data_IF_958887825266
#
_entry.id   IF_958887825266
#
_cell.length_a   1.000
_cell.length_b   1.000
_cell.length_c   1.000
_cell.angle_alpha   90.00
_cell.angle_beta   90.00
_cell.angle_gamma   90.00
#
_symmetry.space_group_name_H-M   'P 1'
#
loop_
_entity.id
_entity.type
_entity.pdbx_description
1 polymer ?
#
# COMPACT_ATOMS: atom_id res chain seq x y z
N UNK A 1 -1.80 -14.33 13.04
CA UNK A 1 -1.22 -12.79 12.76
C UNK A 1 0.26 -12.49 13.86
N UNK A 2 1.39 -12.67 12.74
CA UNK A 2 2.78 -12.81 13.29
C UNK A 2 2.79 -11.31 13.27
N UNK A 3 2.74 -10.58 14.46
CA UNK A 3 3.22 -10.11 14.81
C UNK A 3 4.43 -10.05 16.24
N UNK A 4 5.67 -9.69 15.87
CA UNK A 4 6.40 -9.22 17.15
C UNK A 4 7.57 -8.15 17.16
N UNK A 5 7.69 -8.70 18.71
CA UNK A 5 8.15 -7.44 19.55
C UNK A 5 10.25 -7.64 19.36
N UNK A 6 10.41 -6.68 19.26
CA UNK A 6 12.00 -6.40 19.17
C UNK A 6 12.35 -5.31 20.15
N UNK A 7 13.65 -5.66 20.82
CA UNK A 7 13.80 -4.41 21.98
C UNK A 7 13.27 -3.78 22.38
N UNK A 8 12.08 -3.89 22.50
CA UNK A 8 10.86 -3.45 23.08
C UNK A 8 10.05 -2.91 22.79
N UNK A 9 10.19 -2.96 21.43
CA UNK A 9 9.32 -2.37 20.38
C UNK A 9 8.50 -3.18 19.66
N UNK A 10 7.06 -2.35 19.99
CA UNK A 10 5.74 -3.32 19.77
C UNK A 10 5.11 -2.56 18.48
N UNK A 11 4.84 -3.28 17.08
CA UNK A 11 4.31 -2.48 16.44
C UNK A 11 2.26 -1.96 16.91
N UNK A 12 2.14 -0.60 16.87
CA UNK A 12 0.25 0.33 16.82
C UNK A 12 -0.45 0.01 15.93
N UNK A 13 -1.35 -1.00 16.19
CA UNK A 13 -2.54 -1.46 15.10
C UNK A 13 -3.66 -1.06 15.64
N UNK A 14 -4.27 0.04 15.23
CA UNK A 14 -5.54 0.17 15.43
C UNK A 14 -6.61 -0.33 15.00
N UNK A 15 -7.76 -1.06 16.01
CA UNK A 15 -8.56 -1.62 15.75
C UNK A 15 -9.47 -1.47 14.70
N UNK A 16 -9.51 -0.57 13.79
CA UNK A 16 -10.36 0.17 13.07
C UNK A 16 -9.24 -0.31 11.43
N UNK A 17 -8.25 -0.86 11.47
CA UNK A 17 -7.28 -1.32 10.74
C UNK A 17 -7.17 -2.96 10.23
N UNK A 18 -7.17 -3.29 9.14
CA UNK A 18 -7.35 -4.77 9.11
C UNK A 18 -5.53 -5.35 8.49
N UNK A 19 -5.26 -6.44 9.38
CA UNK A 19 -3.98 -7.03 8.92
C UNK A 19 -3.90 -7.96 8.99
N UNK A 20 -4.16 -8.47 7.20
CA UNK A 20 -4.17 -10.33 6.89
C UNK A 20 -3.17 -11.31 8.22
N UNK A 21 -4.10 -12.56 8.21
CA UNK A 21 -3.22 -13.28 8.90
C UNK A 21 -1.85 -13.56 8.71
N UNK A 22 -1.70 -13.53 7.71
CA UNK A 22 -0.20 -14.09 6.85
C UNK A 22 0.76 -12.72 6.76
N UNK A 23 0.42 -11.52 6.91
CA UNK A 23 0.82 -10.30 7.28
C UNK A 23 1.83 -10.45 8.49
N UNK A 24 3.41 -10.01 8.17
CA UNK A 24 4.22 -10.16 9.05
C UNK A 24 4.48 -8.33 9.39
N UNK A 25 4.57 -8.22 10.56
CA UNK A 25 5.16 -6.80 11.47
C UNK A 25 5.97 -6.85 12.67
N UNK A 26 7.18 -6.27 12.70
CA UNK A 26 8.00 -6.67 13.43
C UNK A 26 8.63 -4.74 14.23
N UNK A 27 8.97 -4.68 15.60
CA UNK A 27 9.41 -3.91 15.89
C UNK A 27 8.20 -2.35 15.98
N UNK A 28 9.41 -1.30 15.63
CA UNK A 28 8.54 -0.15 15.42
C UNK A 28 7.81 0.28 14.16
N UNK A 29 6.45 -0.22 14.16
CA UNK A 29 5.81 -0.52 12.76
C UNK A 29 4.35 0.09 13.25
N UNK A 30 3.91 1.60 12.69
CA UNK A 30 2.84 2.15 13.49
C UNK A 30 1.80 2.65 12.17
N UNK A 31 0.59 1.47 12.40
CA UNK A 31 -0.21 2.06 11.86
C UNK A 31 -1.62 2.90 12.22
N UNK A 32 -2.01 4.11 11.13
CA UNK A 32 -3.03 4.78 11.47
C UNK A 32 -4.41 3.94 11.54
N UNK A 33 -5.80 4.49 11.31
CA UNK A 33 -6.89 3.94 11.19
C UNK A 33 -7.48 3.44 9.99
N UNK A 34 -8.33 2.35 9.31
CA UNK A 34 -8.32 2.39 8.34
C UNK A 34 -7.57 1.26 7.43
N UNK A 35 -5.95 1.18 7.59
CA UNK A 35 -5.36 0.97 6.81
C UNK A 35 -5.53 -0.90 6.80
N UNK A 36 -5.46 -0.79 5.60
CA UNK A 36 -4.96 -2.37 5.00
C UNK A 36 -3.60 -2.60 4.98
N UNK A 37 -3.37 -3.90 5.20
CA UNK A 37 -2.37 -4.91 4.95
C UNK A 37 -2.27 -6.43 4.66
N UNK A 38 -2.50 -6.49 3.50
CA UNK A 38 -2.37 -7.66 3.08
C UNK A 38 -1.66 -8.62 3.12
N UNK A 39 -2.16 -9.74 1.91
CA UNK A 39 -1.22 -11.30 3.02
C UNK A 39 0.12 -10.91 2.21
N UNK A 40 1.09 -11.45 3.40
CA UNK A 40 2.75 -11.89 3.04
C UNK A 40 3.04 -10.19 2.94
N UNK A 41 2.47 -9.39 3.24
CA UNK A 41 3.59 -7.95 3.11
C UNK A 41 3.98 -8.25 4.98
N UNK A 42 5.22 -7.81 4.46
CA UNK A 42 6.63 -7.65 5.91
C UNK A 42 6.90 -5.98 5.64
N UNK A 43 6.26 -5.69 6.95
CA UNK A 43 6.88 -4.23 7.69
C UNK A 43 7.97 -4.93 8.71
N UNK A 44 8.62 -4.27 8.56
CA UNK A 44 10.05 -4.51 9.62
C UNK A 44 10.50 -3.39 9.83
N UNK A 45 10.09 -2.99 11.75
CA UNK A 45 10.91 -1.58 11.91
C UNK A 45 11.82 -1.83 12.86
N UNK A 46 12.49 -2.65 12.55
CA UNK A 46 13.87 -3.15 13.27
C UNK A 46 15.25 -2.60 13.19
N UNK A 47 15.37 -1.17 11.74
CA UNK A 47 16.37 -0.33 11.91
C UNK A 47 15.47 0.99 11.73
N UNK A 48 14.86 1.32 10.74
CA UNK A 48 14.05 2.47 10.47
C UNK A 48 12.60 2.32 10.71
N UNK A 49 12.47 3.46 11.71
CA UNK A 49 10.45 3.23 11.87
C UNK A 49 9.61 3.07 10.47
N UNK A 50 8.77 2.33 11.00
CA UNK A 50 7.88 2.65 9.55
C UNK A 50 6.13 3.14 10.35
N UNK A 51 6.05 4.19 9.47
CA UNK A 51 4.85 4.67 9.60
C UNK A 51 3.65 4.59 8.02
N UNK A 52 2.81 4.45 8.78
CA UNK A 52 1.51 3.61 7.97
C UNK A 52 0.29 4.47 7.91
N UNK A 53 -0.19 5.99 7.51
CA UNK A 53 -1.05 6.41 7.77
C UNK A 53 -2.55 6.29 7.71
N UNK A 54 -3.18 6.94 8.24
CA UNK A 54 -5.18 6.97 8.07
C UNK A 54 -5.37 6.68 6.55
N UNK A 55 -6.47 5.40 6.24
CA UNK A 55 -6.84 5.22 5.29
C UNK A 55 -6.12 4.57 3.70
N UNK A 56 -4.96 4.17 4.34
CA UNK A 56 -4.11 4.10 3.44
C UNK A 56 -3.85 1.78 3.27
N UNK A 57 -3.45 1.74 2.21
CA UNK A 57 -3.47 0.18 1.60
C UNK A 57 -1.82 -0.06 1.22
N UNK A 58 -1.67 -0.93 1.72
CA UNK A 58 -0.43 -1.67 1.67
C UNK A 58 -0.35 -3.38 1.42
N UNK A 59 -0.12 -3.37 -0.31
CA UNK A 59 -1.33 -4.97 -0.43
C UNK A 59 -0.19 -5.95 -0.97
N UNK A 60 -0.74 -6.69 -1.22
CA UNK A 60 0.13 -8.14 -1.02
C UNK A 60 1.63 -8.42 -1.28
N UNK A 61 2.59 -8.88 -0.69
CA UNK A 61 3.63 -9.22 -0.82
C UNK A 61 4.72 -7.78 -1.09
N UNK A 62 3.84 -6.91 -0.16
CA UNK A 62 4.38 -5.20 -0.15
C UNK A 62 5.92 -5.95 1.03
N UNK A 63 6.95 -5.35 0.59
CA UNK A 63 7.77 -5.21 1.69
C UNK A 63 8.38 -3.85 1.81
N UNK A 64 8.11 -3.53 3.63
CA UNK A 64 8.69 -1.88 4.15
C UNK A 64 9.81 -2.37 5.04
N UNK A 65 10.76 -1.51 4.49
CA UNK A 65 12.53 -1.24 5.31
C UNK A 65 12.69 -0.16 5.05
N UNK A 66 13.76 -0.20 6.01
CA UNK A 66 14.55 1.53 6.26
C UNK A 66 15.61 1.50 7.18
N UNK A 67 16.99 2.20 6.18
CA UNK A 67 18.48 2.54 7.46
C UNK A 67 17.87 2.91 8.39
N UNK A 68 18.92 3.10 9.46
CA UNK A 68 19.23 3.20 10.97
C UNK A 68 18.50 4.79 11.14
N UNK A 69 17.65 5.32 11.95
CA UNK A 69 17.76 6.79 12.05
C UNK A 69 16.96 7.59 10.83
N UNK A 70 16.16 6.88 10.11
CA UNK A 70 15.28 7.52 9.08
C UNK A 70 13.76 6.29 9.00
N UNK A 71 12.71 7.14 8.59
CA UNK A 71 11.37 6.81 8.68
C UNK A 71 11.26 5.93 7.34
N UNK A 72 10.29 5.12 7.08
CA UNK A 72 9.52 5.03 5.62
C UNK A 72 8.01 5.39 5.82
N UNK A 73 7.56 6.64 5.21
CA UNK A 73 6.31 6.76 5.65
C UNK A 73 5.58 6.52 4.49
N UNK A 74 4.21 6.23 4.80
CA UNK A 74 3.35 6.28 3.67
C UNK A 74 1.86 7.30 4.51
N UNK A 75 1.88 8.38 3.93
CA UNK A 75 0.89 9.47 4.09
C UNK A 75 -0.25 9.37 3.91
N UNK A 76 -1.45 9.55 4.32
CA UNK A 76 -3.17 9.67 4.38
C UNK A 76 -3.24 8.89 3.19
N UNK A 77 -4.16 8.37 2.66
CA UNK A 77 -4.95 7.64 1.90
C UNK A 77 -3.55 6.88 0.23
N UNK A 78 -2.46 6.59 1.03
CA UNK A 78 -0.96 6.05 0.14
C UNK A 78 -1.93 4.79 -0.40
N UNK A 79 -1.28 4.25 -1.29
CA UNK A 79 -1.52 3.34 -2.18
C UNK A 79 -0.49 2.60 -2.80
N UNK A 80 -0.09 1.44 -1.85
CA UNK A 80 0.92 0.52 -2.25
C UNK A 80 0.46 -0.42 -2.62
N UNK A 81 0.88 -0.35 -4.07
CA UNK A 81 0.50 -1.94 -5.16
C UNK A 81 1.28 -3.16 -5.01
N UNK A 82 0.58 -4.02 -4.83
CA UNK A 82 0.89 -5.67 -5.24
C UNK A 82 2.66 -5.37 -4.93
N UNK A 83 3.16 -6.11 -4.26
CA UNK A 83 4.93 -6.59 -4.26
C UNK A 83 5.62 -5.72 -4.23
N UNK A 84 5.52 -4.34 -4.13
CA UNK A 84 5.94 -2.70 -4.10
C UNK A 84 7.01 -3.14 -3.10
N UNK A 85 8.23 -2.71 -3.17
CA UNK A 85 9.19 -2.08 -2.07
C UNK A 85 9.35 -0.79 -1.86
N UNK A 86 9.40 -0.33 -0.57
CA UNK A 86 9.55 0.78 0.03
C UNK A 86 10.52 0.52 0.94
N UNK A 87 11.77 1.54 0.76
CA UNK A 87 12.92 1.21 1.54
C UNK A 87 13.36 2.91 1.94
N UNK A 88 13.22 3.40 3.18
CA UNK A 88 13.56 4.70 3.54
C UNK A 88 13.04 5.93 2.95
N UNK A 89 12.00 5.71 2.24
CA UNK A 89 11.18 6.21 1.85
C UNK A 89 9.92 7.52 1.95
N UNK A 90 9.29 8.41 2.06
CA UNK A 90 7.94 9.24 2.29
C UNK A 90 7.33 9.41 0.91
N UNK A 91 6.65 8.12 0.88
CA UNK A 91 5.24 8.30 -0.25
C UNK A 91 3.92 9.66 0.48
N UNK A 92 4.09 10.67 -0.44
CA UNK A 92 3.05 11.65 -0.19
C UNK A 92 1.79 11.24 0.01
N UNK A 93 0.70 11.76 0.49
CA UNK A 93 -1.00 12.01 1.23
C UNK A 93 -1.46 11.54 -0.67
N UNK A 94 -2.05 10.60 -0.36
CA UNK A 94 -3.05 10.06 -1.77
C UNK A 94 -2.05 9.62 -3.01
N UNK A 95 -0.82 9.58 -3.02
CA UNK A 95 0.20 8.84 -4.46
C UNK A 95 -0.28 7.40 -4.42
N UNK A 96 -0.05 7.02 -5.41
CA UNK A 96 -0.39 5.52 -5.88
C UNK A 96 1.65 5.13 -6.25
N UNK A 97 2.00 3.57 -5.50
CA UNK A 97 2.94 3.31 -5.84
C UNK A 97 2.08 1.98 -6.96
N UNK A 98 2.60 2.09 -7.82
CA UNK A 98 2.23 0.84 -8.76
C UNK A 98 3.26 -0.20 -8.64
N UNK A 99 2.03 -1.66 -8.81
CA UNK A 99 2.88 -2.76 -8.58
C UNK A 99 4.04 -3.25 -8.72
N UNK A 100 4.80 -4.01 -7.91
CA UNK A 100 6.14 -4.34 -8.20
C UNK A 100 7.17 -3.24 -8.09
N UNK A 101 6.65 -2.08 -8.09
CA UNK A 101 7.42 -0.80 -8.14
C UNK A 101 8.59 -0.62 -6.53
N UNK A 102 10.01 -0.09 -6.97
CA UNK A 102 10.82 0.26 -6.23
C UNK A 102 11.28 1.75 -5.84
N UNK A 103 11.13 1.93 -4.23
CA UNK A 103 11.27 3.08 -3.95
C UNK A 103 12.50 3.05 -2.92
N UNK A 104 13.67 3.77 -2.90
CA UNK A 104 14.36 3.82 -2.35
C UNK A 104 14.92 5.14 -1.59
N UNK A 105 15.93 4.81 -0.43
CA UNK A 105 16.21 5.78 0.74
C UNK A 105 16.24 6.80 0.40
N UNK A 106 15.75 8.01 1.24
CA UNK A 106 15.70 9.26 1.14
C UNK A 106 15.03 9.95 -0.56
N UNK A 107 14.10 9.05 -1.26
CA UNK A 107 12.91 9.42 -2.12
C UNK A 107 12.10 9.82 -1.32
N UNK A 108 10.92 10.76 -2.33
CA UNK A 108 9.51 11.76 -1.77
C UNK A 108 8.96 11.44 -3.30
N UNK A 109 7.67 10.94 -2.83
CA UNK A 109 6.83 11.24 -3.99
C UNK A 109 5.79 12.22 -3.82
N UNK A 110 5.57 13.07 -4.19
CA UNK A 110 4.22 14.30 -4.06
C UNK A 110 3.30 13.36 -4.11
N UNK A 111 1.99 14.16 -3.34
CA UNK A 111 1.10 13.99 -3.22
C UNK A 111 -0.22 13.36 -4.63
N UNK A 112 -0.89 12.66 -4.24
CA UNK A 112 -1.45 12.65 -5.96
C UNK A 112 -0.86 12.08 -7.00
N UNK A 113 0.44 11.89 -6.78
CA UNK A 113 1.31 10.97 -7.80
C UNK A 113 1.06 9.45 -8.02
N UNK A 114 1.04 9.28 -8.77
CA UNK A 114 1.17 8.12 -9.55
C UNK A 114 2.45 7.64 -10.14
N UNK A 115 2.84 6.69 -9.19
CA UNK A 115 3.78 5.86 -9.53
C UNK A 115 3.63 4.47 -10.69
N UNK A 116 3.74 4.34 -11.50
CA UNK A 116 4.05 3.68 -12.46
C UNK A 116 4.15 1.99 -11.83
N UNK A 117 3.81 0.89 -12.49
CA UNK A 117 4.20 -0.79 -12.21
C UNK A 117 5.32 -0.67 -12.45
N UNK A 118 6.36 -1.59 -12.01
CA UNK A 118 8.08 -2.25 -12.37
C UNK A 118 8.75 -0.82 -12.25
N UNK A 119 8.12 0.76 -11.68
CA UNK A 119 9.30 1.81 -11.72
C UNK A 119 10.46 1.28 -10.85
N UNK A 120 11.67 2.12 -10.71
CA UNK A 120 12.47 1.95 -10.10
C UNK A 120 13.03 3.82 -9.52
N UNK A 121 12.68 4.19 -8.60
CA UNK A 121 12.84 5.39 -8.08
C UNK A 121 13.92 5.26 -7.09
N UNK A 122 14.78 6.46 -8.06
CA UNK A 122 16.36 6.05 -7.36
C UNK A 122 16.30 6.77 -5.23
N UNK A 123 17.45 6.68 -5.21
CA UNK A 123 18.03 7.19 -3.20
C UNK A 123 17.65 8.88 -3.79
N UNK A 124 16.83 9.81 -2.60
CA UNK A 124 17.11 10.84 -2.93
C UNK A 124 16.54 11.84 -3.68
N UNK A 125 15.70 10.90 -4.82
CA UNK A 125 14.78 11.37 -6.09
C UNK A 125 13.65 12.13 -5.34
N UNK A 126 13.55 13.69 -5.64
CA UNK A 126 12.46 14.17 -5.28
C UNK A 126 11.44 14.07 -6.58
N UNK A 127 10.36 13.18 -6.63
CA UNK A 127 9.50 13.27 -7.57
C UNK A 127 8.04 14.53 -7.15
N UNK A 128 7.79 15.01 -8.17
CA UNK A 128 6.63 16.44 -8.01
C UNK A 128 5.02 15.41 -7.75
N UNK A 129 3.93 16.57 -7.06
CA UNK A 129 3.11 16.24 -6.83
C UNK A 129 2.50 16.18 -8.14
N UNK A 130 1.31 15.05 -8.01
CA UNK A 130 0.56 15.34 -9.11
C UNK A 130 0.93 14.60 -10.39
N UNK A 131 1.76 14.07 -10.52
CA UNK A 131 2.78 13.44 -11.63
C UNK A 131 2.22 11.82 -11.72
N UNK A 132 2.35 11.80 -13.52
CA UNK A 132 2.87 10.09 -14.07
C UNK A 132 4.38 10.13 -13.78
N UNK A 133 4.49 9.19 -12.96
CA UNK A 133 6.05 8.67 -12.45
C UNK A 133 6.47 7.25 -12.96
N UNK A 134 7.35 7.16 -14.03
CA UNK A 134 7.56 5.87 -14.79
C UNK A 134 8.53 5.64 -14.90
N UNK A 135 9.56 4.16 -15.29
CA UNK A 135 10.75 3.99 -15.92
C UNK A 135 11.44 3.54 -14.87
N UNK A 136 12.71 2.97 -15.22
CA UNK A 136 13.87 2.34 -14.52
C UNK A 136 15.09 3.13 -15.38
N UNK A 137 15.77 3.98 -14.26
CA UNK A 137 15.17 4.86 -13.27
C UNK A 137 13.96 5.35 -13.83
N UNK A 138 12.92 5.87 -12.41
CA UNK A 138 11.72 6.75 -13.17
C UNK A 138 11.99 8.30 -13.34
N UNK A 139 11.03 8.46 -14.17
CA UNK A 139 10.83 9.91 -14.23
C UNK A 139 9.51 10.44 -14.11
N UNK A 140 9.13 11.80 -13.72
CA UNK A 140 7.95 12.50 -13.90
C UNK A 140 7.96 12.75 -15.45
N UNK A 141 6.77 12.41 -16.00
CA UNK A 141 6.62 12.10 -17.40
C UNK A 141 5.57 13.73 -18.32
N UNK A 142 4.55 13.26 -16.70
CA UNK A 142 3.61 14.64 -16.99
C UNK A 142 2.58 14.54 -15.70
N UNK A 143 1.65 16.12 -15.71
CA UNK A 143 0.82 15.86 -14.52
C UNK A 143 -0.33 14.96 -15.11
N UNK A 144 -0.75 14.64 -14.07
CA UNK A 144 -1.89 13.82 -13.99
C UNK A 144 -3.50 14.58 -14.53
N UNK A 145 -4.05 13.95 -15.32
CA UNK A 145 -5.44 14.62 -15.33
C UNK A 145 -6.31 14.20 -13.96
N UNK A 146 -8.08 15.20 -14.42
CA UNK A 146 -8.56 15.11 -13.06
C UNK A 146 -9.47 13.58 -13.07
N UNK A 147 -9.42 12.56 -14.28
CA UNK A 147 -10.12 11.83 -14.28
C UNK A 147 -8.70 10.54 -13.81
N UNK A 148 -7.51 10.60 -13.83
CA UNK A 148 -6.77 9.79 -13.41
C UNK A 148 -6.47 10.02 -11.68
N UNK A 149 -6.88 10.96 -11.46
CA UNK A 149 -6.51 11.71 -9.58
C UNK A 149 -8.52 11.15 -9.06
N UNK A 150 -9.90 10.93 -9.69
CA UNK A 150 -10.51 10.55 -9.45
C UNK A 150 -10.69 9.02 -9.13
N UNK A 151 -9.95 8.73 -10.40
CA UNK A 151 -9.53 6.83 -10.36
C UNK A 151 -8.85 6.39 -9.33
N UNK A 152 -8.08 6.98 -9.40
CA UNK A 152 -6.73 6.90 -8.08
C UNK A 152 -7.66 7.07 -6.82
N UNK A 153 -8.38 7.77 -6.36
CA UNK A 153 -9.17 8.37 -5.02
C UNK A 153 -10.21 7.24 -4.88
N UNK A 154 -10.96 6.58 -5.65
CA UNK A 154 -11.77 5.34 -6.16
C UNK A 154 -11.08 4.47 -5.68
N UNK A 155 -10.17 3.89 -6.27
CA UNK A 155 -9.18 2.73 -5.90
C UNK A 155 -8.91 2.76 -4.64
N UNK A 156 -8.43 4.01 -3.73
CA UNK A 156 -7.84 3.65 -2.38
C UNK A 156 -9.55 3.46 -1.72
N UNK A 157 -10.07 4.30 -1.74
CA UNK A 157 -11.54 3.44 -1.17
C UNK A 157 -11.80 2.69 -1.45
N UNK A 158 -11.96 1.75 -2.23
CA UNK A 158 -12.05 0.42 -2.44
C UNK A 158 -11.47 -0.62 -1.37
N UNK A 159 -9.94 -0.05 -0.87
CA UNK A 159 -9.45 -0.74 0.04
C UNK A 159 -10.07 -0.32 1.63
N UNK A 160 -10.46 0.71 1.77
CA UNK A 160 -11.07 1.35 2.85
C UNK A 160 -12.68 0.44 3.03
N UNK A 161 -13.49 0.46 2.23
CA UNK A 161 -14.59 -0.59 1.94
C UNK A 161 -13.87 -2.00 2.60
N UNK A 162 -12.67 -3.12 1.71
CA UNK A 162 -12.32 -3.49 1.83
C UNK A 162 -11.75 -3.85 3.40
N UNK A 163 -11.38 -3.10 4.00
CA UNK A 163 -11.30 -3.58 5.66
C UNK A 163 -12.36 -3.55 6.24
N UNK A 164 -13.11 -3.26 6.37
CA UNK A 164 -14.59 -3.82 6.80
C UNK A 164 -15.01 -5.02 6.77
N UNK A 165 -15.31 -5.15 5.05
CA UNK A 165 -15.62 -6.18 4.62
C UNK A 165 -14.49 -7.63 4.73
N UNK A 166 -13.41 -7.37 4.84
CA UNK A 166 -12.61 -9.02 5.98
C UNK A 166 -12.64 -8.39 7.19
N UNK A 167 -12.94 -7.28 8.02
CA UNK A 167 -13.39 -7.61 9.57
C UNK A 167 -14.97 -8.41 10.17
N UNK A 168 -15.56 -8.18 8.84
CA UNK A 168 -17.14 -8.86 8.89
C UNK A 168 -17.07 -10.28 8.26
N UNK A 169 -16.20 -10.34 7.01
CA UNK A 169 -16.63 -11.58 5.70
C UNK A 169 -15.72 -12.59 5.80
N UNK A 170 -14.78 -12.46 6.13
CA UNK A 170 -13.25 -12.75 6.01
C UNK A 170 -13.14 -14.24 7.10
N UNK A 171 -13.15 -15.58 6.31
CA UNK A 171 -12.91 -16.59 7.70
C UNK A 171 -12.15 -17.25 7.16
N UNK A 172 -10.74 -18.28 7.67
CA UNK A 172 -10.37 -19.42 7.20
C UNK A 172 -11.50 -20.25 6.82
N UNK A 173 -11.26 -20.98 5.83
CA UNK A 173 -12.11 -22.21 5.45
C UNK A 173 -11.61 -23.11 4.71
N UNK A 174 -11.86 -24.53 4.75
CA UNK A 174 -11.54 -25.31 4.14
C UNK A 174 -12.48 -25.60 2.38
N UNK A 175 -11.38 -25.39 1.21
CA UNK A 175 -11.40 -25.49 0.14
C UNK A 175 -13.11 -26.46 -0.13
N UNK A 176 -13.78 -25.80 -1.16
CA UNK A 176 -14.94 -26.73 -1.95
C UNK A 176 -14.03 -27.44 -3.08
N UNK A 177 -14.42 -28.82 -2.87
CA UNK A 177 -14.06 -29.93 -3.91
C UNK A 177 -15.03 -29.67 -5.28
N UNK A 178 -16.09 -29.11 -5.23
CA UNK A 178 -16.48 -28.16 -6.67
C UNK A 178 -16.93 -27.32 -6.75
N UNK A 179 -17.78 -27.11 -7.61
CA UNK A 179 -18.33 -25.39 -8.01
C UNK A 179 -19.35 -25.82 -7.67
N UNK A 180 -19.86 -24.38 -7.02
CA UNK A 180 -21.40 -24.61 -6.80
C UNK A 180 -21.95 -24.15 -8.19
N UNK A 181 -23.17 -25.00 -8.66
CA UNK A 181 -23.88 -24.55 -9.73
C UNK A 181 -24.54 -23.15 -9.59
N UNK A 182 -25.02 -22.52 -8.53
CA UNK A 182 -25.42 -21.40 -8.41
C UNK A 182 -24.29 -20.30 -7.88
N UNK A 183 -23.02 -20.10 -8.43
CA UNK A 183 -22.18 -19.66 -7.34
C UNK A 183 -22.62 -18.32 -7.76
N UNK A 184 -22.44 -17.20 -6.58
CA UNK A 184 -22.48 -15.95 -6.41
C UNK A 184 -21.06 -15.40 -7.46
N UNK A 185 -21.68 -14.13 -7.86
CA UNK A 185 -20.43 -12.94 -8.49
C UNK A 185 -20.22 -11.68 -7.22
N UNK A 186 -19.27 -11.37 -6.80
CA UNK A 186 -19.24 -9.79 -6.09
C UNK A 186 -19.97 -9.06 -7.03
N UNK A 187 -20.81 -8.14 -6.89
CA UNK A 187 -21.25 -7.29 -7.47
C UNK A 187 -20.35 -5.77 -6.72
N UNK A 188 -19.99 -4.77 -7.63
CA UNK A 188 -18.92 -3.58 -6.90
C UNK A 188 -19.78 -2.58 -8.40
N UNK A 189 -19.14 -1.13 -7.84
CA UNK A 189 -19.57 -0.11 -8.81
C UNK A 189 -18.88 -0.12 -10.00
N UNK A 190 -20.10 -0.10 -11.20
CA UNK A 190 -19.68 0.16 -12.61
C UNK A 190 -18.11 0.47 -12.83
N UNK A 191 -18.45 1.82 -12.32
CA UNK A 191 -17.06 2.54 -12.40
C UNK A 191 -15.70 2.50 -11.85
N UNK A 192 -15.97 1.32 -11.34
CA UNK A 192 -14.31 0.72 -10.86
C UNK A 192 -13.83 0.22 -12.05
N UNK A 193 -13.08 0.52 -13.20
CA UNK A 193 -12.56 -0.30 -13.91
C UNK A 193 -10.95 0.04 -14.05
N UNK A 194 -10.70 -0.65 -14.68
CA UNK A 194 -9.19 -0.82 -14.78
C UNK A 194 -8.89 0.74 -15.55
N UNK A 195 -7.50 1.34 -15.49
CA UNK A 195 -6.99 2.72 -15.42
C UNK A 195 -6.92 2.16 -17.20
N UNK A 196 -7.66 2.95 -18.25
CA UNK A 196 -7.58 2.87 -19.54
C UNK A 196 -6.01 3.58 -20.27
N UNK A 197 -5.48 2.61 -20.98
CA UNK A 197 -4.10 3.33 -21.41
C UNK A 197 -4.38 4.71 -22.48
N UNK A 198 -4.39 5.50 -21.77
CA UNK A 198 -4.47 6.80 -22.10
C UNK A 198 -3.16 7.48 -22.35
#
# INVERSE_FOLDING_TARGET
>A
MPIYQIDGMIPVVPAESYVHPTAVLIGDVILGKGVYVGPNASLRGDFGRIVVKDGANIQDNCVMHGFPGQDTVVEEDGHIGHGAILHGCVIGRNALVGMSAVIIDGATIGENSIVGASAFVKARAEMPANHLIVGSPAKAIRMLTEQELVWKKQGTREYQVLVERCQQTLAEVKPLTAVEPDRKRLEFDENLQPKSAG
#
